data_IF_020022765602
#
_entry.id   IF_020022765602
#
_cell.length_a   1.000
_cell.length_b   1.000
_cell.length_c   1.000
_cell.angle_alpha   90.00
_cell.angle_beta   90.00
_cell.angle_gamma   90.00
#
_symmetry.space_group_name_H-M   'P 1'
#
loop_
_entity.id
_entity.type
_entity.pdbx_description
1 polymer ?
#
# COMPACT_ATOMS: atom_id res chain seq x y z
N UNK A 1 13.80 11.33 -12.94
CA UNK A 1 13.07 11.69 -11.64
C UNK A 1 13.74 12.55 -11.21
N UNK A 2 13.83 14.26 -10.67
CA UNK A 2 15.20 15.06 -10.12
C UNK A 2 15.16 14.84 -8.67
N UNK A 3 16.35 14.34 -8.16
CA UNK A 3 16.51 14.17 -6.85
C UNK A 3 17.02 15.15 -6.15
N UNK A 4 15.95 15.74 -4.99
CA UNK A 4 16.87 16.86 -4.70
C UNK A 4 17.39 16.26 -2.93
N UNK A 5 18.12 16.95 -2.05
CA UNK A 5 18.74 16.64 -1.13
C UNK A 5 19.14 18.01 -0.39
N UNK A 6 18.30 17.62 0.77
CA UNK A 6 18.32 19.17 1.81
C UNK A 6 19.02 18.64 3.26
N UNK A 7 20.09 19.26 3.67
CA UNK A 7 20.75 19.05 4.91
C UNK A 7 19.61 19.61 6.41
N UNK A 8 18.87 18.73 7.06
CA UNK A 8 18.36 19.03 8.35
C UNK A 8 18.59 20.09 9.38
N UNK A 9 19.89 20.29 9.26
CA UNK A 9 20.30 21.28 10.24
C UNK A 9 20.48 22.96 9.63
N UNK A 10 20.15 22.67 7.95
CA UNK A 10 19.80 23.87 7.29
C UNK A 10 17.95 23.98 6.77
N UNK A 11 17.24 23.49 7.50
CA UNK A 11 16.09 23.25 6.96
C UNK A 11 15.20 24.34 7.72
N UNK A 12 15.74 24.51 9.06
CA UNK A 12 14.71 26.13 9.27
C UNK A 12 14.68 27.45 8.61
N UNK A 13 15.46 27.75 7.66
CA UNK A 13 15.61 28.65 6.86
C UNK A 13 15.07 28.28 5.22
N UNK A 14 15.87 26.64 5.30
CA UNK A 14 14.75 26.28 3.97
C UNK A 14 13.59 25.60 3.68
N UNK A 15 13.14 25.62 4.43
CA UNK A 15 11.56 24.79 4.89
C UNK A 15 10.67 25.05 3.91
N UNK A 16 10.70 26.52 3.02
CA UNK A 16 9.52 26.66 2.06
C UNK A 16 10.11 26.22 0.69
N UNK A 17 11.92 26.05 0.40
CA UNK A 17 12.17 25.08 -0.88
C UNK A 17 11.59 23.83 -0.30
N UNK A 18 12.17 22.98 0.91
CA UNK A 18 11.27 21.55 0.66
C UNK A 18 10.10 21.54 0.74
N UNK A 19 9.41 22.54 0.92
CA UNK A 19 7.54 22.18 1.04
C UNK A 19 7.21 22.53 -0.68
N UNK A 20 8.18 22.99 -1.61
CA UNK A 20 7.91 23.42 -2.81
C UNK A 20 8.66 22.37 -3.64
N UNK A 21 9.70 21.59 -3.18
CA UNK A 21 9.84 20.61 -3.97
C UNK A 21 8.88 19.64 -4.06
N UNK A 22 8.15 19.46 -2.69
CA UNK A 22 7.64 18.54 -2.26
C UNK A 22 6.10 18.73 -2.91
N UNK A 23 5.78 19.55 -3.18
CA UNK A 23 4.71 20.12 -4.14
C UNK A 23 5.04 19.98 -5.88
N UNK A 24 6.02 19.85 -5.84
CA UNK A 24 6.66 19.94 -7.08
C UNK A 24 6.81 17.91 -7.60
N UNK A 25 6.30 16.58 -6.90
CA UNK A 25 6.58 15.60 -6.65
C UNK A 25 7.61 15.13 -7.11
N UNK A 26 8.51 16.15 -6.76
CA UNK A 26 10.04 15.54 -6.54
C UNK A 26 10.92 14.73 -5.26
N UNK A 27 11.28 13.58 -5.47
CA UNK A 27 11.83 12.87 -5.16
C UNK A 27 12.76 13.29 -4.00
N UNK A 28 12.86 13.85 -2.38
CA UNK A 28 13.50 14.46 -1.46
C UNK A 28 14.60 13.31 -0.90
N UNK A 29 15.70 13.58 -0.30
CA UNK A 29 16.18 12.55 0.55
C UNK A 29 17.14 13.57 1.79
N UNK A 30 16.64 13.80 3.17
CA UNK A 30 17.19 14.27 3.72
C UNK A 30 18.31 13.91 4.41
N UNK A 31 19.27 14.50 4.63
CA UNK A 31 20.44 14.41 5.01
C UNK A 31 20.77 15.00 6.73
N UNK A 32 21.32 14.28 7.77
CA UNK A 32 22.06 14.97 9.07
C UNK A 32 23.28 14.51 8.64
N UNK A 33 24.33 15.67 9.15
CA UNK A 33 25.73 15.47 9.06
C UNK A 33 26.17 14.68 7.05
N UNK A 34 25.99 14.19 6.63
CA UNK A 34 26.28 14.13 5.44
C UNK A 34 25.89 12.33 5.17
N UNK A 35 24.90 11.87 6.51
CA UNK A 35 24.08 10.64 6.16
C UNK A 35 23.08 10.83 5.61
N UNK A 36 22.64 9.86 5.20
CA UNK A 36 21.10 9.98 4.70
C UNK A 36 20.71 9.72 5.94
N UNK A 37 19.17 10.48 6.26
CA UNK A 37 18.38 9.97 7.53
C UNK A 37 17.06 9.47 6.94
N UNK A 38 16.41 10.03 5.70
CA UNK A 38 15.17 9.73 5.54
C UNK A 38 14.70 10.51 4.19
N UNK A 39 14.21 9.07 3.49
CA UNK A 39 13.20 10.17 2.32
C UNK A 39 11.71 10.63 2.13
N UNK A 40 11.60 12.03 1.81
CA UNK A 40 10.08 12.30 1.69
C UNK A 40 9.36 12.28 0.17
N UNK A 41 8.67 11.72 -0.17
CA UNK A 41 7.99 11.47 -0.90
C UNK A 41 6.58 12.25 -0.85
N UNK A 42 5.90 12.67 -1.98
CA UNK A 42 4.63 13.34 -1.81
C UNK A 42 3.55 12.75 -1.67
N UNK A 43 2.89 12.89 -1.11
CA UNK A 43 1.40 11.97 -0.24
C UNK A 43 0.47 12.08 -1.04
N UNK A 44 0.45 11.01 -2.12
CA UNK A 44 -0.91 11.15 -3.26
C UNK A 44 -2.13 11.20 -2.35
N UNK A 45 -2.49 12.24 -3.42
CA UNK A 45 -3.90 12.98 -3.13
C UNK A 45 -5.15 12.15 -2.97
N UNK A 46 -5.98 11.89 -1.64
CA UNK A 46 -6.91 10.63 -1.37
C UNK A 46 -7.62 10.35 -2.94
N UNK A 47 -7.77 11.44 -3.70
CA UNK A 47 -8.80 10.90 -4.95
C UNK A 47 -7.70 10.20 -5.75
N UNK A 48 -6.80 9.83 -5.92
CA UNK A 48 -6.03 8.55 -6.40
C UNK A 48 -5.72 7.60 -6.08
N UNK A 49 -6.49 6.85 -5.64
CA UNK A 49 -6.05 5.06 -5.14
C UNK A 49 -5.43 4.80 -6.48
N UNK A 50 -4.17 4.86 -6.95
CA UNK A 50 -3.24 4.57 -7.94
C UNK A 50 -2.36 2.86 -8.01
N UNK A 51 -2.51 2.15 -8.77
CA UNK A 51 -1.97 0.82 -9.52
C UNK A 51 -0.50 1.09 -9.51
N UNK A 52 0.44 0.25 -8.94
CA UNK A 52 2.22 0.25 -9.59
C UNK A 52 1.91 0.66 -10.95
N UNK A 53 1.19 0.79 -11.24
CA UNK A 53 1.31 1.12 -13.43
C UNK A 53 0.42 2.38 -13.34
N UNK A 54 0.86 3.33 -11.75
CA UNK A 54 -0.11 4.96 -12.54
C UNK A 54 -1.39 4.56 -12.75
N UNK A 55 -2.12 4.39 -12.28
CA UNK A 55 -3.71 4.05 -13.11
C UNK A 55 -4.79 4.35 -11.83
N UNK A 56 -5.71 5.05 -11.74
CA UNK A 56 -6.59 5.21 -10.94
C UNK A 56 -7.88 3.65 -10.47
N UNK A 57 -7.25 3.32 -9.15
CA UNK A 57 -8.37 2.30 -8.70
C UNK A 57 -9.54 2.79 -8.36
N UNK A 58 -10.75 2.02 -9.62
CA UNK A 58 -11.90 2.24 -9.82
C UNK A 58 -12.42 0.93 -7.88
N UNK A 59 -13.28 1.54 -7.32
CA UNK A 59 -14.17 0.44 -6.51
C UNK A 59 -14.57 -0.43 -6.82
N UNK A 60 -14.37 -2.29 -6.63
CA UNK A 60 -14.72 -3.09 -7.52
C UNK A 60 -16.00 -3.29 -7.20
N UNK A 61 -16.74 -3.40 -8.08
CA UNK A 61 -17.84 -4.17 -8.23
C UNK A 61 -18.32 -4.88 -7.58
N UNK A 62 -18.62 -5.74 -6.93
CA UNK A 62 -19.34 -6.99 -6.05
C UNK A 62 -19.88 -7.87 -7.41
N UNK A 63 -19.60 -9.03 -7.59
CA UNK A 63 -20.17 -9.67 -8.50
C UNK A 63 -21.48 -10.35 -7.67
N UNK A 64 -22.38 -11.18 -8.45
CA UNK A 64 -23.34 -11.51 -7.88
C UNK A 64 -23.91 -12.25 -8.93
N UNK A 65 -23.63 -14.10 -8.03
CA UNK A 65 -23.57 -14.91 -9.22
C UNK A 65 -24.77 -15.94 -7.69
N UNK A 66 -25.53 -15.45 -7.19
CA UNK A 66 -26.78 -15.58 -6.45
C UNK A 66 -27.50 -16.50 -7.28
N UNK A 67 -28.01 -17.73 -6.93
CA UNK A 67 -28.53 -18.71 -8.20
C UNK A 67 -28.03 -19.34 -9.13
N UNK A 68 -26.58 -19.20 -9.32
CA UNK A 68 -26.01 -19.39 -10.47
C UNK A 68 -25.11 -20.36 -9.95
N UNK A 69 -24.36 -20.25 -8.51
CA UNK A 69 -23.68 -21.65 -8.18
C UNK A 69 -24.25 -22.62 -7.79
N UNK A 70 -24.03 -23.57 -8.17
CA UNK A 70 -24.55 -25.63 -7.53
C UNK A 70 -23.82 -25.50 -6.79
N UNK A 71 -24.84 -25.71 -5.14
CA UNK A 71 -24.00 -26.44 -4.10
C UNK A 71 -24.82 -27.48 -3.76
N UNK A 72 -23.38 -28.77 -3.70
CA UNK A 72 -23.99 -30.07 -2.72
C UNK A 72 -24.90 -29.62 -1.28
N UNK A 73 -25.80 -30.31 -1.09
CA UNK A 73 -26.50 -30.64 0.04
C UNK A 73 -25.42 -30.72 1.24
N UNK A 74 -24.54 -31.41 0.90
CA UNK A 74 -23.52 -31.89 2.02
C UNK A 74 -22.64 -30.84 1.92
N UNK A 75 -22.42 -29.52 1.06
CA UNK A 75 -21.26 -29.01 1.36
C UNK A 75 -20.20 -28.45 2.47
N UNK A 76 -21.34 -27.76 3.57
CA UNK A 76 -21.37 -27.61 4.95
C UNK A 76 -20.94 -29.22 5.77
N UNK A 77 -21.16 -29.74 5.43
CA UNK A 77 -21.10 -31.59 5.91
C UNK A 77 -19.38 -31.89 6.32
N UNK A 78 -19.60 -32.47 7.73
CA UNK A 78 -18.14 -32.80 8.13
C UNK A 78 -17.80 -34.16 7.66
N UNK A 79 -16.74 -34.45 6.87
CA UNK A 79 -16.24 -35.86 6.36
C UNK A 79 -14.93 -36.18 8.06
N UNK A 80 -15.72 -38.11 8.00
CA UNK A 80 -14.84 -38.29 9.04
C UNK A 80 -14.19 -38.69 8.61
N UNK A 81 -13.26 -39.05 7.71
CA UNK A 81 -11.75 -39.49 6.86
C UNK A 81 -10.99 -38.27 7.18
N UNK A 82 -11.72 -36.99 6.91
CA UNK A 82 -10.75 -35.77 7.16
C UNK A 82 -10.67 -35.21 8.72
N UNK A 83 -11.85 -35.62 9.68
CA UNK A 83 -11.82 -35.43 10.89
C UNK A 83 -10.65 -36.01 11.59
N UNK A 84 -10.70 -37.46 11.17
CA UNK A 84 -9.60 -38.42 12.23
C UNK A 84 -7.86 -37.62 11.73
N UNK A 85 -7.72 -36.77 10.80
CA UNK A 85 -6.59 -36.69 10.26
C UNK A 85 -6.30 -35.61 11.19
N UNK A 86 -7.31 -35.06 11.78
CA UNK A 86 -6.81 -33.33 12.57
C UNK A 86 -6.96 -33.81 14.06
N UNK A 87 -7.94 -34.77 14.26
CA UNK A 87 -8.23 -34.90 16.03
C UNK A 87 -8.24 -36.07 16.48
N UNK A 88 -7.05 -37.08 15.42
CA UNK A 88 -7.03 -38.33 16.29
C UNK A 88 -5.88 -37.72 16.80
N UNK A 89 -6.11 -38.20 18.60
CA UNK A 89 -4.31 -37.97 19.39
C UNK A 89 -3.12 -39.22 18.84
N UNK A 90 -1.85 -38.69 18.63
CA UNK A 90 -0.83 -39.47 17.91
C UNK A 90 -0.33 -40.75 19.60
#
# INVERSE_FOLDING_TARGET
MLKKTFDVNLLKDGLSELLSAIQNQEEVTLIRDGVPLAKVLPFPSNEEKVTGDNKLLKPRTAGGWEGQIWMADDFDDESPEINAMFYTPI
#
